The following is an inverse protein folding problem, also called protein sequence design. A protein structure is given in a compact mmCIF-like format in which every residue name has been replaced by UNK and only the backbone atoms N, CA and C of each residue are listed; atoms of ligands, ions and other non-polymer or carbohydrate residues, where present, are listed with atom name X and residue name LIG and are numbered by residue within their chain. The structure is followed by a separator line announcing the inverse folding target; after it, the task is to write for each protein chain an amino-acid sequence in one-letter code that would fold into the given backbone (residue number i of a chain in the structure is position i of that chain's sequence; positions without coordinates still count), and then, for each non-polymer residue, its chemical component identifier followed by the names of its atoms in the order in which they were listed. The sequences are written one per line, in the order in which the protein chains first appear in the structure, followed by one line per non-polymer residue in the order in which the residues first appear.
data_IF_040889275788
#
_entry.id   IF_040889275788
#
_cell.length_a   1.000
_cell.length_b   1.000
_cell.length_c   1.000
_cell.angle_alpha   90.00
_cell.angle_beta   90.00
_cell.angle_gamma   90.00
#
_symmetry.space_group_name_H-M   'P 1'
#
loop_
_entity.id
_entity.type
_entity.pdbx_description
1 polymer ?
#
# COMPACT_ATOMS: atom_id res chain seq x y z
N UNK A 1 14.19 2.71 27.72
CA UNK A 1 14.81 2.14 26.38
C UNK A 1 15.09 3.13 25.35
N UNK A 2 14.51 4.69 25.58
CA UNK A 2 14.54 5.59 25.12
C UNK A 2 14.03 5.10 23.39
N UNK A 3 13.34 4.87 23.12
CA UNK A 3 12.26 4.52 21.98
C UNK A 3 11.58 5.76 22.11
N UNK A 4 11.43 6.69 20.71
CA UNK A 4 10.56 7.71 20.71
C UNK A 4 8.99 6.68 19.90
N UNK A 5 7.74 6.76 21.04
CA UNK A 5 6.53 6.05 20.41
C UNK A 5 5.52 7.30 19.74
N UNK A 6 5.36 7.49 18.81
CA UNK A 6 4.30 8.61 18.32
C UNK A 6 2.89 7.86 18.92
N UNK A 7 1.99 8.85 18.89
CA UNK A 7 0.62 8.70 19.02
C UNK A 7 -0.26 10.06 18.90
N UNK A 8 -1.39 9.69 18.38
CA UNK A 8 -2.09 10.98 17.82
C UNK A 8 -3.41 10.23 17.82
N UNK A 9 -4.93 11.02 18.51
CA UNK A 9 -5.92 10.40 18.36
C UNK A 9 -7.16 11.57 17.97
N UNK A 10 -8.14 10.81 16.81
CA UNK A 10 -9.09 10.95 16.36
C UNK A 10 -10.17 11.06 17.12
N UNK A 11 -10.96 12.03 17.73
CA UNK A 11 -12.57 11.91 18.15
C UNK A 11 -13.58 12.42 17.64
N UNK A 12 -14.31 11.39 16.79
CA UNK A 12 -14.72 12.54 15.94
C UNK A 12 -16.46 12.66 16.81
N UNK A 13 -17.79 13.48 16.07
CA UNK A 13 -18.26 14.11 16.96
C UNK A 13 -19.31 12.99 17.35
N UNK A 14 -19.42 12.32 16.17
CA UNK A 14 -20.64 10.89 15.90
C UNK A 14 -19.33 9.49 15.06
N UNK A 15 -19.41 8.46 15.90
CA UNK A 15 -18.57 7.27 15.21
C UNK A 15 -17.80 7.16 16.24
N UNK A 16 -17.03 6.10 15.63
CA UNK A 16 -15.69 4.82 16.83
C UNK A 16 -14.38 6.41 16.80
N UNK A 17 -13.92 6.26 17.71
CA UNK A 17 -12.37 7.10 18.17
C UNK A 17 -11.24 5.95 17.27
N UNK A 18 -10.77 7.36 16.81
CA UNK A 18 -9.41 6.55 16.30
C UNK A 18 -7.99 6.99 17.04
N UNK A 19 -7.40 5.81 17.05
CA UNK A 19 -6.00 6.12 17.73
C UNK A 19 -5.03 5.66 16.70
N UNK A 20 -3.78 6.61 16.43
CA UNK A 20 -2.46 6.07 15.29
C UNK A 20 -1.52 6.00 16.70
N UNK A 21 -0.69 5.10 16.46
CA UNK A 21 0.42 4.87 17.22
C UNK A 21 1.25 4.40 16.93
N UNK A 22 2.40 4.98 16.58
CA UNK A 22 3.65 3.45 16.21
C UNK A 22 3.85 2.46 17.31
N UNK A 23 4.69 1.76 16.56
CA UNK A 23 5.38 0.71 17.76
C UNK A 23 6.49 0.39 17.72
N UNK A 24 7.45 -0.75 18.47
CA UNK A 24 8.66 -0.88 18.87
C UNK A 24 9.56 -0.79 17.57
N UNK A 25 8.58 -1.75 16.63
CA UNK A 25 9.49 -1.37 15.55
C UNK A 25 9.00 0.06 14.40
N UNK A 26 8.54 0.95 15.24
CA UNK A 26 8.80 2.00 14.13
C UNK A 26 7.84 1.68 12.56
N UNK A 27 6.58 1.21 13.44
CA UNK A 27 5.40 0.70 12.11
C UNK A 27 4.17 1.56 12.66
N UNK A 28 3.31 2.38 12.00
CA UNK A 28 2.44 3.00 12.23
C UNK A 28 1.10 2.29 12.28
N UNK A 29 0.48 2.02 13.39
CA UNK A 29 -0.70 1.23 13.09
C UNK A 29 -2.44 2.22 13.48
N UNK A 30 -3.36 2.20 12.86
CA UNK A 30 -4.39 2.75 13.54
C UNK A 30 -5.20 1.72 14.32
N UNK A 31 -5.95 2.02 15.23
CA UNK A 31 -6.65 1.13 16.45
C UNK A 31 -7.92 2.00 16.11
N UNK A 32 -9.10 0.82 16.38
CA UNK A 32 -10.16 1.58 16.38
C UNK A 32 -10.99 0.74 17.45
N UNK A 33 -11.63 1.89 18.17
CA UNK A 33 -11.99 1.33 19.07
C UNK A 33 -11.01 1.00 20.73
N UNK A 34 -9.83 0.88 20.43
CA UNK A 34 -8.79 -0.03 21.34
C UNK A 34 -8.27 -1.02 21.28
N UNK A 35 -9.47 -1.77 20.54
CA UNK A 35 -9.10 -3.34 20.34
C UNK A 35 -8.85 -4.08 19.06
N UNK A 36 -8.94 -3.25 18.22
CA UNK A 36 -8.27 -3.57 16.45
C UNK A 36 -7.61 -3.01 16.47
N UNK A 37 -6.58 -3.65 15.21
CA UNK A 37 -5.43 -2.31 14.62
C UNK A 37 -5.20 -2.76 13.26
N UNK A 38 -5.27 -1.89 12.36
CA UNK A 38 -4.26 -2.30 10.87
C UNK A 38 -3.16 -1.49 10.65
N UNK A 39 -2.10 -1.16 9.51
CA UNK A 39 -1.36 -0.55 8.93
C UNK A 39 -2.40 0.55 8.73
N UNK A 40 -0.97 2.09 8.80
CA UNK A 40 -1.99 2.99 8.59
C UNK A 40 -2.07 3.65 7.45
N UNK A 41 -1.27 2.83 6.51
CA UNK A 41 -1.28 2.94 4.96
C UNK A 41 -2.73 1.87 4.70
N UNK A 42 -2.85 0.65 4.95
CA UNK A 42 -4.25 0.39 4.62
C UNK A 42 -5.45 1.09 4.73
N UNK A 43 -5.48 1.85 6.13
CA UNK A 43 -6.98 3.23 5.97
C UNK A 43 -6.39 3.84 4.82
N UNK A 44 -5.24 4.66 4.64
CA UNK A 44 -5.49 5.41 3.73
C UNK A 44 -5.57 4.95 2.07
N UNK A 45 -5.15 3.74 1.83
CA UNK A 45 -6.05 2.94 0.85
C UNK A 45 -7.43 3.02 0.72
N UNK A 46 -8.02 2.28 1.82
CA UNK A 46 -9.38 2.54 1.81
C UNK A 46 -10.16 3.58 1.42
N UNK A 47 -9.37 4.59 1.68
CA UNK A 47 -9.88 6.22 1.70
C UNK A 47 -9.34 6.71 0.03
N UNK A 48 -8.90 6.16 -0.46
CA UNK A 48 -8.51 6.82 -1.84
C UNK A 48 -7.36 6.62 -2.48
N UNK A 49 -6.19 6.76 -1.23
CA UNK A 49 -4.65 6.46 -1.51
C UNK A 49 -5.05 5.26 -2.35
N UNK A 50 -5.15 4.83 -3.32
CA UNK A 50 -4.78 3.30 -3.26
C UNK A 50 -3.40 2.51 -3.40
N UNK A 51 -2.85 3.02 -3.95
CA UNK A 51 -1.13 3.14 -4.71
C UNK A 51 -0.47 3.00 -3.50
N UNK A 52 0.79 2.43 -3.53
CA UNK A 52 2.55 2.88 -3.02
C UNK A 52 2.76 4.54 -3.87
N UNK A 53 2.66 4.10 -5.13
CA UNK A 53 2.16 5.94 -5.09
C UNK A 53 1.77 6.90 -4.52
N UNK A 54 0.60 6.84 -4.64
CA UNK A 54 0.16 7.38 -3.63
C UNK A 54 0.15 7.94 -2.72
N UNK A 55 0.66 7.21 -1.58
CA UNK A 55 1.12 7.02 -0.18
C UNK A 55 2.24 7.90 -0.44
N UNK A 56 3.64 7.67 -1.24
CA UNK A 56 4.52 7.82 -1.25
C UNK A 56 4.35 9.58 -1.46
N UNK A 57 3.80 9.71 -2.43
CA UNK A 57 3.39 10.70 -3.07
C UNK A 57 3.18 12.08 -2.26
N UNK A 58 1.93 11.55 -1.30
CA UNK A 58 1.38 12.13 0.00
C UNK A 58 2.62 12.55 1.37
N UNK A 59 3.40 11.78 1.35
CA UNK A 59 4.45 12.10 2.25
C UNK A 59 5.83 12.84 1.72
N UNK A 60 5.82 12.43 0.36
CA UNK A 60 7.10 13.35 -0.36
C UNK A 60 7.94 12.38 -0.03
N UNK A 61 8.19 10.71 0.21
CA UNK A 61 9.52 10.11 0.53
C UNK A 61 9.77 8.86 -0.47
N UNK A 62 9.69 9.27 -2.20
CA UNK A 62 10.10 8.88 -3.18
C UNK A 62 10.14 9.48 -4.46
N UNK A 63 11.18 8.88 -4.99
CA UNK A 63 11.68 9.74 -6.44
C UNK A 63 10.71 8.91 -7.41
N UNK A 64 10.28 9.48 -8.50
CA UNK A 64 9.39 8.74 -9.57
C UNK A 64 10.73 8.98 -10.80
N UNK A 65 11.21 7.71 -11.16
CA UNK A 65 11.95 7.74 -12.24
C UNK A 65 11.08 6.73 -13.29
N UNK A 66 11.54 7.29 -14.75
CA UNK A 66 10.93 6.72 -15.80
C UNK A 66 11.67 5.13 -16.04
N UNK A 67 11.05 4.68 -16.63
CA UNK A 67 11.82 2.97 -17.08
C UNK A 67 12.21 3.02 -17.99
N UNK A 68 13.23 3.57 -18.58
CA UNK A 68 14.11 3.93 -19.93
C UNK A 68 15.30 3.23 -19.09
N UNK A 69 15.87 2.05 -20.10
CA UNK A 69 17.04 1.41 -20.00
C UNK A 69 17.98 1.97 -19.26
N UNK A 70 18.47 3.53 -19.44
CA UNK A 70 19.71 3.99 -19.67
C UNK A 70 19.50 4.80 -18.62
N UNK A 71 18.23 5.07 -17.81
CA UNK A 71 17.66 5.33 -16.75
C UNK A 71 18.16 4.28 -15.49
N UNK A 72 17.48 3.10 -15.61
CA UNK A 72 17.08 2.25 -15.20
C UNK A 72 18.77 1.67 -14.89
N UNK A 73 19.64 1.87 -15.35
CA UNK A 73 21.09 1.20 -15.70
C UNK A 73 21.54 1.94 -14.24
N UNK A 74 21.35 2.72 -13.82
CA UNK A 74 21.54 3.59 -13.37
C UNK A 74 21.70 3.33 -11.51
N UNK A 75 20.59 2.47 -11.93
CA UNK A 75 19.60 2.52 -10.55
C UNK A 75 20.15 1.08 -9.46
N UNK A 76 21.28 0.55 -10.39
CA UNK A 76 21.53 -0.86 -9.36
C UNK A 76 22.02 -0.64 -8.50
N UNK A 77 21.87 -0.88 -7.05
CA UNK A 77 22.23 -0.60 -5.87
C UNK A 77 21.43 -0.06 -4.96
N UNK A 78 20.47 0.66 -5.66
CA UNK A 78 19.53 1.38 -5.10
C UNK A 78 17.94 1.11 -4.64
N UNK A 79 16.76 1.40 -3.69
CA UNK A 79 16.17 0.28 -3.05
C UNK A 79 15.08 0.79 -3.69
N UNK A 80 14.27 -0.13 -3.86
CA UNK A 80 12.11 0.24 -4.40
C UNK A 80 11.81 0.32 -3.36
N UNK A 81 10.95 1.66 -3.57
CA UNK A 81 9.92 2.38 -2.61
C UNK A 81 9.39 1.61 -2.55
N UNK A 82 8.36 1.64 -3.57
CA UNK A 82 6.91 1.06 -3.84
C UNK A 82 7.04 -0.35 -4.53
N UNK A 83 6.65 -1.31 -4.46
CA UNK A 83 6.31 -2.68 -5.64
C UNK A 83 5.93 -2.38 -6.81
N UNK A 84 6.64 -3.06 -7.36
CA UNK A 84 6.50 -3.18 -8.75
C UNK A 84 5.55 -4.03 -9.17
N UNK A 85 4.17 -3.50 -10.01
CA UNK A 85 3.36 -4.42 -10.18
C UNK A 85 2.94 -4.41 -11.64
N UNK A 86 3.06 -5.89 -12.12
CA UNK A 86 1.91 -5.90 -13.37
C UNK A 86 0.95 -5.95 -13.10
N UNK A 87 0.40 -5.24 -14.21
CA UNK A 87 -1.59 -4.97 -14.64
C UNK A 87 -1.70 -5.53 -15.57
N UNK A 88 -3.19 -6.12 -15.46
CA UNK A 88 -3.60 -6.48 -16.72
C UNK A 88 -5.33 -6.81 -16.65
N UNK A 89 -5.87 -6.71 -17.43
CA UNK A 89 -7.50 -6.77 -17.25
C UNK A 89 -7.94 -7.84 -18.25
N UNK A 90 -8.82 -8.62 -17.31
CA UNK A 90 -9.13 -10.27 -17.44
C UNK A 90 -10.35 -10.03 -17.94
N UNK A 91 -11.33 -10.36 -19.03
CA UNK A 91 -12.55 -10.54 -19.10
C UNK A 91 -13.06 -11.78 -19.08
N UNK A 92 -14.46 -11.44 -18.16
CA UNK A 92 -15.09 -12.52 -17.72
C UNK A 92 -16.57 -12.32 -18.22
N UNK A 93 -17.08 -13.55 -19.08
CA UNK A 93 -18.29 -13.74 -19.01
C UNK A 93 -19.20 -13.97 -18.21
N UNK A 94 -20.17 -12.53 -17.61
CA UNK A 94 -20.89 -13.43 -16.24
C UNK A 94 -22.35 -14.28 -16.75
N UNK A 95 -22.15 -15.18 -15.77
CA UNK A 95 -22.66 -16.92 -16.26
C UNK A 95 -24.68 -16.06 -16.17
N UNK A 96 -24.67 -15.37 -15.40
CA UNK A 96 -26.19 -15.22 -14.95
C UNK A 96 -26.67 -13.62 -16.23
N UNK A 97 -25.55 -12.73 -16.31
CA UNK A 97 -26.51 -11.81 -17.49
C UNK A 97 -25.96 -12.12 -18.62
N UNK A 98 -24.95 -12.78 -18.53
CA UNK A 98 -24.20 -12.76 -20.34
C UNK A 98 -23.57 -11.22 -20.18
N UNK A 99 -23.27 -10.84 -19.71
CA UNK A 99 -22.44 -9.44 -20.04
C UNK A 99 -21.26 -9.74 -19.62
N UNK A 100 -20.25 -9.49 -20.87
CA UNK A 100 -18.69 -9.31 -20.19
C UNK A 100 -18.09 -7.92 -19.02
N UNK A 101 -17.63 -8.78 -17.77
CA UNK A 101 -17.47 -8.32 -16.60
C UNK A 101 -15.95 -7.90 -17.30
N UNK A 102 -14.64 -7.00 -16.97
CA UNK A 102 -14.00 -6.34 -17.61
C UNK A 102 -12.97 -5.91 -16.01
N UNK A 103 -12.34 -7.16 -15.34
CA UNK A 103 -11.59 -7.29 -13.86
C UNK A 103 -9.85 -6.69 -14.00
N UNK A 104 -9.59 -5.78 -13.18
CA UNK A 104 -7.95 -5.23 -13.31
C UNK A 104 -7.64 -6.22 -12.35
N UNK A 105 -6.93 -7.05 -12.88
CA UNK A 105 -5.47 -7.97 -12.14
C UNK A 105 -4.23 -7.29 -12.02
N UNK A 106 -3.43 -7.30 -10.47
CA UNK A 106 -2.05 -7.33 -10.33
C UNK A 106 -1.43 -8.04 -10.08
N UNK A 107 -0.13 -8.44 -10.26
CA UNK A 107 0.70 -9.18 -9.68
C UNK A 107 1.83 -8.52 -9.25
N UNK A 108 2.44 -8.93 -7.94
CA UNK A 108 3.29 -8.04 -7.57
C UNK A 108 4.87 -8.97 -8.13
N UNK A 109 5.78 -7.95 -9.47
CA UNK A 109 6.74 -8.38 -9.88
C UNK A 109 8.03 -8.71 -8.67
N UNK A 110 8.16 -7.30 -8.04
CA UNK A 110 8.96 -6.86 -7.57
C UNK A 110 8.60 -5.99 -6.40
N UNK A 111 9.22 -6.72 -4.70
CA UNK A 111 8.63 -6.08 -3.35
C UNK A 111 9.38 -5.19 -2.78
N UNK A 112 9.18 -4.10 -2.18
CA UNK A 112 9.04 -3.32 -1.62
C UNK A 112 10.51 -3.19 -1.02
N UNK A 113 11.48 -2.16 -1.03
CA UNK A 113 12.84 -2.43 -0.09
C UNK A 113 13.87 -3.14 -0.58
N UNK A 114 13.00 -4.05 -2.35
CA UNK A 114 14.37 -4.43 -3.35
C UNK A 114 15.31 -3.81 -3.49
N UNK A 115 16.64 -4.06 -3.15
CA UNK A 115 17.81 -3.73 -4.08
C UNK A 115 18.03 -4.20 -5.17
N UNK A 116 17.93 -3.17 -5.98
CA UNK A 116 17.93 -3.52 -7.54
C UNK A 116 19.11 -3.69 -8.05
N UNK A 117 19.38 -5.11 -8.69
CA UNK A 117 20.02 -5.98 -9.60
C UNK A 117 19.79 -5.63 -10.80
N UNK A 118 20.84 -6.28 -11.67
CA UNK A 118 20.87 -5.85 -13.07
C UNK A 118 19.68 -6.55 -13.77
N UNK A 119 19.14 -7.84 -13.03
CA UNK A 119 18.25 -8.89 -13.11
C UNK A 119 17.39 -8.31 -13.05
N UNK A 120 17.02 -7.63 -11.94
CA UNK A 120 15.34 -6.66 -11.61
C UNK A 120 15.56 -5.91 -12.64
N UNK A 121 16.40 -5.18 -12.74
CA UNK A 121 16.24 -3.96 -14.64
C UNK A 121 15.68 -4.22 -15.77
N UNK A 122 16.12 -5.85 -15.92
CA UNK A 122 14.88 -6.46 -17.32
C UNK A 122 13.75 -6.85 -17.33
N UNK A 123 13.46 -7.50 -15.62
CA UNK A 123 11.86 -7.45 -14.91
C UNK A 123 11.33 -6.92 -15.43
N UNK A 124 11.93 -5.18 -14.89
CA UNK A 124 11.35 -4.24 -14.67
C UNK A 124 10.82 -3.51 -15.79
N UNK A 125 11.66 -3.94 -16.93
CA UNK A 125 11.24 -3.49 -18.43
C UNK A 125 10.63 -4.33 -19.37
N UNK A 126 10.53 -5.63 -18.78
CA UNK A 126 9.49 -6.52 -19.50
C UNK A 126 7.99 -6.16 -18.85
N UNK A 127 7.69 -6.14 -17.95
CA UNK A 127 6.22 -5.19 -17.33
C UNK A 127 5.94 -4.48 -17.96
N UNK A 128 6.51 -3.48 -18.98
CA UNK A 128 6.19 -2.86 -19.53
C UNK A 128 5.34 -1.13 -18.25
N UNK A 129 5.90 -1.38 -16.98
CA UNK A 129 5.48 0.02 -16.23
C UNK A 129 5.98 1.13 -16.77
N UNK A 130 5.76 2.15 -16.53
CA UNK A 130 6.04 3.77 -16.88
C UNK A 130 7.20 4.07 -15.91
N UNK A 131 6.57 4.04 -14.60
CA UNK A 131 7.91 4.70 -13.90
C UNK A 131 7.70 3.52 -12.24
N UNK A 132 9.21 3.88 -11.98
CA UNK A 132 9.11 3.15 -10.42
C UNK A 132 9.88 4.25 -9.48
N UNK A 133 9.04 3.55 -8.06
CA UNK A 133 9.33 4.42 -6.81
C UNK A 133 11.21 4.26 -6.55
N UNK A 134 11.95 4.83 -6.17
CA UNK A 134 13.08 4.76 -5.16
C UNK A 134 13.23 5.35 -4.47
N UNK A 135 13.61 4.75 -3.46
CA UNK A 135 13.81 5.59 -1.67
C UNK A 135 14.54 6.40 -1.84
N UNK A 136 14.43 7.97 -1.47
CA UNK A 136 15.56 9.01 -1.15
C UNK A 136 16.27 8.16 -0.27
N UNK A 137 17.38 8.85 -0.52
CA UNK A 137 18.98 8.59 0.24
C UNK A 137 18.97 9.00 1.88
N UNK A 138 18.28 9.75 1.84
CA UNK A 138 17.91 11.60 3.23
C UNK A 138 17.21 10.86 3.80
N UNK A 139 16.62 9.51 4.04
CA UNK A 139 15.56 8.89 4.82
C UNK A 139 16.21 8.52 6.18
N UNK A 140 16.26 9.31 7.30
CA UNK A 140 16.42 9.26 8.57
C UNK A 140 15.29 9.18 9.32
N UNK A 141 15.21 8.52 10.26
CA UNK A 141 14.70 8.20 11.76
C UNK A 141 13.05 8.47 10.95
N UNK A 142 12.19 9.31 11.65
CA UNK A 142 10.93 9.50 11.49
C UNK A 142 10.19 9.17 10.01
N UNK A 143 11.39 9.17 9.14
CA UNK A 143 10.55 8.40 7.46
C UNK A 143 11.07 7.56 7.47
N UNK A 144 11.13 6.52 8.07
CA UNK A 144 10.86 5.31 7.98
C UNK A 144 9.77 4.49 8.54
N UNK A 145 9.23 5.49 9.07
CA UNK A 145 7.67 4.81 9.81
C UNK A 145 7.36 4.25 8.80
N UNK A 146 7.12 5.49 7.45
CA UNK A 146 6.52 4.81 6.53
C UNK A 146 6.17 3.97 6.02
N UNK A 147 8.02 3.88 5.34
CA UNK A 147 8.21 2.77 4.79
C UNK A 147 8.53 1.24 5.47
N UNK A 148 8.50 1.26 6.80
CA UNK A 148 8.10 0.00 7.68
C UNK A 148 6.81 -0.06 7.29
N UNK A 149 5.56 0.56 7.75
CA UNK A 149 4.40 0.82 7.81
C UNK A 149 3.81 -0.17 6.44
N UNK A 150 4.32 0.68 5.31
CA UNK A 150 3.87 0.28 3.59
C UNK A 150 4.40 -1.80 3.83
N UNK A 151 5.85 -1.52 4.80
CA UNK A 151 5.95 -3.37 4.51
C UNK A 151 5.30 -4.08 4.65
N UNK A 152 4.49 -3.24 6.01
CA UNK A 152 3.33 -4.71 6.60
C UNK A 152 2.16 -4.71 5.88
N UNK A 153 1.85 -3.68 5.16
CA UNK A 153 0.37 -3.85 4.39
C UNK A 153 0.34 -4.64 3.70
N UNK A 154 -0.62 -5.44 3.78
CA UNK A 154 -0.38 -6.80 2.61
C UNK A 154 -1.72 -6.36 1.53
N UNK A 155 -1.78 -5.33 1.62
CA UNK A 155 -2.87 -4.94 0.61
C UNK A 155 -2.64 -3.88 -0.52
N UNK A 156 -2.96 -3.80 -1.84
CA UNK A 156 -2.53 -3.60 -3.26
C UNK A 156 -3.52 -2.71 -3.45
N UNK A 157 -4.66 -2.36 -3.65
CA UNK A 157 -5.54 -1.67 -3.86
C UNK A 157 -6.56 -1.34 -2.51
N UNK A 158 -7.59 -0.45 -3.27
CA UNK A 158 -8.42 0.09 -2.33
C UNK A 158 -9.51 -0.99 -1.96
N UNK A 159 -9.69 -1.61 -2.59
CA UNK A 159 -10.87 -3.00 -2.79
C UNK A 159 -10.30 -4.06 -1.74
N UNK A 160 -8.93 -4.11 -1.77
CA UNK A 160 -8.00 -5.09 -0.66
C UNK A 160 -7.95 -4.66 0.82
N UNK A 161 -7.80 -3.22 0.64
CA UNK A 161 -7.64 -2.85 1.93
C UNK A 161 -9.45 -2.61 2.48
N UNK A 162 -10.11 -2.54 1.87
CA UNK A 162 -11.46 -2.53 2.57
C UNK A 162 -11.87 -3.57 3.18
N UNK A 163 -11.56 -4.44 2.88
CA UNK A 163 -11.70 -6.14 3.14
C UNK A 163 -11.11 -6.33 3.97
N UNK A 164 -9.39 -5.94 4.26
CA UNK A 164 -8.71 -6.42 5.12
C UNK A 164 -9.28 -5.47 6.14
N UNK A 165 -9.68 -4.27 6.68
CA UNK A 165 -10.35 -3.46 7.39
C UNK A 165 -11.78 -4.17 8.14
N UNK A 166 -12.25 -4.54 7.00
CA UNK A 166 -13.56 -5.41 7.21
C UNK A 166 -13.31 -6.79 7.87
N UNK A 167 -12.46 -7.32 7.87
CA UNK A 167 -11.74 -8.89 8.51
C UNK A 167 -11.56 -8.64 9.80
N UNK A 168 -10.60 -7.56 10.11
CA UNK A 168 -10.02 -7.27 11.42
C UNK A 168 -10.94 -6.48 12.41
N UNK A 169 -12.79 -5.87 11.92
CA UNK A 169 -13.08 -5.45 12.83
C UNK A 169 -14.31 -6.42 13.04
N UNK A 170 -14.59 -6.87 12.02
CA UNK A 170 -16.10 -7.93 12.12
C UNK A 170 -15.05 -9.71 12.35
N UNK A 171 -14.35 -9.94 12.37
CA UNK A 171 -13.38 -11.65 12.43
C UNK A 171 -13.81 -12.00 11.34
N UNK A 172 -14.58 -11.90 10.21
CA UNK A 172 -14.66 -12.54 8.87
C UNK A 172 -14.56 -11.77 7.46
N UNK A 173 -15.11 -12.56 6.87
CA UNK A 173 -14.65 -11.91 5.29
C UNK A 173 -16.21 -10.99 5.29
N UNK A 174 -16.28 -10.32 4.24
CA UNK A 174 -17.04 -9.80 3.89
C UNK A 174 -18.08 -10.14 2.77
N UNK A 175 -19.49 -10.38 3.14
CA UNK A 175 -19.77 -11.08 2.16
C UNK A 175 -19.84 -10.65 0.78
N UNK A 176 -19.64 -9.00 0.34
CA UNK A 176 -19.75 -8.41 -1.12
C UNK A 176 -19.13 -7.28 -0.64
N UNK A 177 -18.32 -6.53 -1.74
CA UNK A 177 -17.57 -5.03 -1.22
C UNK A 177 -18.60 -4.38 -1.27
N UNK A 178 -19.48 -3.79 -1.21
CA UNK A 178 -20.73 -2.74 -0.90
C UNK A 178 -20.69 -2.99 0.28
N UNK A 179 -21.12 -4.14 1.24
CA UNK A 179 -20.98 -4.43 2.74
C UNK A 179 -19.51 -4.06 3.17
N UNK A 180 -18.61 -4.59 2.51
CA UNK A 180 -17.31 -3.99 3.02
C UNK A 180 -16.91 -2.93 3.13
N UNK A 181 -17.22 -1.93 2.25
CA UNK A 181 -17.20 -0.54 2.07
C UNK A 181 -17.54 0.41 3.10
N UNK A 182 -19.15 -0.12 3.06
CA UNK A 182 -19.89 0.17 4.44
C UNK A 182 -19.78 0.64 5.62
N UNK A 183 -18.11 -0.17 6.24
CA UNK A 183 -17.94 0.02 7.08
C UNK A 183 -16.82 1.09 7.47
N UNK A 184 -16.37 1.72 6.11
CA UNK A 184 -15.61 2.43 6.22
C UNK A 184 -16.15 4.47 5.93
N UNK A 185 -17.58 4.13 5.31
CA UNK A 185 -17.67 5.56 5.00
C UNK A 185 -18.58 5.75 6.77
#
# INVERSE_FOLDING_TARGET
NGTKIYSARVIPFKGAWMEFATDINNVMYAYIDRKKKFPVTTLLRSIGFETDKDILELFGMADEVKTEKKILDKLVGKRLAARVLKTWVEDFVDEDSGEVVSLERNEVVLERDTVLSAEDINTILETGVKSIFIQKEEVSGDYAIIYNTLNKDTSNSELEAVQHIYKQLRGADAPDNETARGIID
#
